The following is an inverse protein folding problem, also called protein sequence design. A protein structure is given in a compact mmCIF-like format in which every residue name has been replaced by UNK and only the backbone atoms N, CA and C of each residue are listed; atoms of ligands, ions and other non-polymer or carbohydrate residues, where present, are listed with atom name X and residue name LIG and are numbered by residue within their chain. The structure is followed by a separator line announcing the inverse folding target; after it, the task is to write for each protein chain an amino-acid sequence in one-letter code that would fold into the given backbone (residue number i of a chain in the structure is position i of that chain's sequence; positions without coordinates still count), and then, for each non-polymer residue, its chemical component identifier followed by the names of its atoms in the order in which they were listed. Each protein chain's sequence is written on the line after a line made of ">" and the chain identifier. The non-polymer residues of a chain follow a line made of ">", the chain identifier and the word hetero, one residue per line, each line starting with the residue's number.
data_IF_037304727077
#
_entry.id   IF_037304727077
#
_cell.length_a   1.000
_cell.length_b   1.000
_cell.length_c   1.000
_cell.angle_alpha   90.00
_cell.angle_beta   90.00
_cell.angle_gamma   90.00
#
_symmetry.space_group_name_H-M   'P 1'
#
loop_
_entity.id
_entity.type
_entity.pdbx_description
1 polymer ?
#
# COMPACT_ATOMS: atom_id res chain seq x y z
N UNK A 1 -17.53 53.90 -16.73
CA UNK A 1 -17.59 53.82 -15.23
C UNK A 1 -18.82 52.91 -14.58
N UNK A 2 -18.38 51.76 -14.01
CA UNK A 2 -17.32 50.77 -13.74
C UNK A 2 -18.13 49.12 -13.62
N UNK A 3 -18.04 48.36 -14.52
CA UNK A 3 -17.25 46.33 -13.91
C UNK A 3 -18.87 45.74 -13.72
N UNK A 4 -19.03 45.20 -14.67
CA UNK A 4 -19.85 43.52 -14.72
C UNK A 4 -18.47 42.73 -13.87
N UNK A 5 -19.07 42.10 -12.69
CA UNK A 5 -18.27 41.18 -12.19
C UNK A 5 -19.01 40.32 -12.29
N UNK A 6 -17.98 39.31 -13.66
CA UNK A 6 -18.57 37.81 -13.49
C UNK A 6 -17.86 36.95 -12.43
N UNK A 7 -18.55 36.24 -11.87
CA UNK A 7 -17.69 34.84 -10.95
C UNK A 7 -16.32 34.39 -11.66
N UNK A 8 -15.30 34.63 -10.72
CA UNK A 8 -14.25 33.95 -11.42
C UNK A 8 -14.81 32.40 -11.31
N UNK A 9 -13.81 31.89 -13.00
CA UNK A 9 -13.39 30.44 -13.15
C UNK A 9 -12.85 29.54 -11.81
N UNK A 10 -13.12 29.12 -11.02
CA UNK A 10 -12.85 27.83 -10.36
C UNK A 10 -11.78 27.28 -10.73
N UNK A 11 -10.91 27.93 -10.98
CA UNK A 11 -9.56 27.16 -12.10
C UNK A 11 -9.32 25.63 -11.52
N UNK A 12 -9.64 24.79 -12.20
CA UNK A 12 -9.42 23.37 -11.74
C UNK A 12 -8.13 22.75 -12.50
N UNK A 13 -6.79 23.50 -11.90
CA UNK A 13 -6.07 22.97 -12.29
C UNK A 13 -5.00 22.29 -11.06
N UNK A 14 -5.22 20.62 -10.94
CA UNK A 14 -4.31 19.98 -10.53
C UNK A 14 -4.60 18.78 -10.84
N UNK A 15 -5.44 18.23 -11.62
CA UNK A 15 -6.09 16.84 -12.18
C UNK A 15 -4.90 16.32 -13.08
N UNK A 16 -3.56 16.29 -12.79
CA UNK A 16 -2.66 16.11 -14.26
C UNK A 16 -1.51 15.98 -13.63
N UNK A 17 -0.69 15.57 -12.72
CA UNK A 17 0.88 15.11 -12.25
C UNK A 17 0.64 13.72 -12.32
N UNK A 18 -0.22 12.91 -12.59
CA UNK A 18 0.20 11.31 -11.90
C UNK A 18 0.45 10.21 -13.30
N UNK A 19 0.73 10.51 -14.39
CA UNK A 19 1.32 9.72 -15.41
C UNK A 19 2.71 10.52 -15.91
N UNK A 20 3.70 10.37 -14.84
CA UNK A 20 5.40 10.19 -15.40
C UNK A 20 5.73 9.17 -14.73
N UNK A 21 5.54 8.08 -14.91
CA UNK A 21 6.92 7.24 -15.86
C UNK A 21 8.30 7.07 -14.98
N UNK A 22 8.58 7.07 -13.71
CA UNK A 22 9.58 6.12 -13.24
C UNK A 22 8.93 4.87 -13.47
N UNK A 23 10.29 4.24 -14.38
CA UNK A 23 10.53 2.97 -14.16
C UNK A 23 11.29 3.07 -13.05
N UNK A 24 10.34 2.70 -11.68
CA UNK A 24 10.81 2.56 -10.53
C UNK A 24 11.09 1.09 -10.79
N UNK A 25 12.56 0.11 -10.59
CA UNK A 25 13.00 -1.07 -10.54
C UNK A 25 12.11 -2.04 -9.33
N UNK A 26 10.55 -2.14 -9.87
CA UNK A 26 10.06 -2.82 -9.10
C UNK A 26 10.62 -4.14 -9.01
N UNK A 27 10.81 -4.53 -7.70
CA UNK A 27 11.38 -5.82 -7.54
C UNK A 27 10.32 -6.61 -7.38
N UNK A 28 9.89 -7.27 -8.36
CA UNK A 28 8.75 -8.55 -8.56
C UNK A 28 8.84 -9.08 -7.40
N UNK A 29 7.66 -9.23 -6.79
CA UNK A 29 7.45 -10.35 -5.97
C UNK A 29 7.00 -11.58 -6.42
N UNK A 30 6.66 -13.06 -5.58
CA UNK A 30 5.99 -13.83 -5.77
C UNK A 30 5.31 -14.61 -4.54
N UNK A 31 4.62 -15.15 -4.55
CA UNK A 31 3.71 -15.98 -3.87
C UNK A 31 4.70 -16.38 -2.28
N UNK A 32 5.83 -16.65 -2.84
CA UNK A 32 6.27 -17.53 -1.37
C UNK A 32 7.16 -15.86 -0.89
N UNK A 33 7.28 -14.77 -1.14
CA UNK A 33 7.40 -13.41 -0.23
C UNK A 33 6.56 -12.89 0.36
N UNK A 34 5.30 -13.77 0.66
CA UNK A 34 4.15 -13.70 1.53
C UNK A 34 4.66 -13.07 3.34
N UNK A 35 5.64 -13.94 3.51
CA UNK A 35 5.92 -13.51 5.11
C UNK A 35 7.11 -12.44 5.12
N UNK A 36 7.72 -11.86 4.05
CA UNK A 36 8.76 -10.85 3.84
C UNK A 36 7.87 -9.48 3.47
N UNK A 37 6.73 -9.64 2.60
CA UNK A 37 5.70 -8.81 2.71
C UNK A 37 4.33 -8.30 3.46
N UNK A 38 4.39 -8.95 4.42
CA UNK A 38 2.92 -9.30 4.74
C UNK A 38 2.55 -7.61 5.87
N UNK A 39 3.92 -6.95 5.80
CA UNK A 39 3.75 -5.64 6.46
C UNK A 39 2.98 -4.37 5.33
N UNK A 40 3.71 -4.66 3.62
CA UNK A 40 2.44 -3.79 2.94
C UNK A 40 1.47 -4.98 2.46
N UNK A 41 1.27 -5.49 2.37
CA UNK A 41 0.25 -6.62 2.52
C UNK A 41 -0.83 -6.33 3.11
N UNK A 42 -0.53 -6.22 4.72
CA UNK A 42 -1.60 -5.66 5.75
C UNK A 42 -2.29 -4.13 5.59
N UNK A 43 -1.30 -3.44 5.01
CA UNK A 43 -1.56 -2.05 4.80
C UNK A 43 -2.69 -1.57 3.55
N UNK A 44 -2.25 -2.83 2.55
CA UNK A 44 -3.28 -2.28 1.55
C UNK A 44 -4.39 -3.28 1.47
N UNK A 45 -4.46 -4.18 2.60
CA UNK A 45 -5.77 -4.74 2.81
C UNK A 45 -6.57 -4.48 3.21
N UNK A 46 -6.09 -3.13 4.65
CA UNK A 46 -6.96 -1.97 4.75
C UNK A 46 -7.23 -0.86 4.29
N UNK A 47 -6.33 -0.75 3.51
CA UNK A 47 -6.76 0.40 2.51
C UNK A 47 -7.93 -0.02 1.31
N UNK A 48 -7.50 -0.76 1.02
CA UNK A 48 -8.01 -1.31 -0.54
C UNK A 48 -9.25 -2.05 -0.59
N UNK A 49 -9.09 -2.80 0.94
CA UNK A 49 -10.51 -3.80 1.10
C UNK A 49 -11.15 -3.21 2.20
N UNK A 50 -10.58 -2.60 3.35
CA UNK A 50 -11.26 -2.37 4.37
C UNK A 50 -11.19 -3.32 5.66
N UNK A 51 -9.87 -4.69 5.01
CA UNK A 51 -9.94 -5.95 6.08
C UNK A 51 -8.82 -5.61 7.21
N UNK A 52 -8.60 -6.43 7.82
CA UNK A 52 -7.90 -6.67 8.93
C UNK A 52 -7.39 -8.48 8.36
N UNK A 53 -5.83 -8.36 8.43
CA UNK A 53 -5.38 -9.71 8.05
C UNK A 53 -6.11 -10.87 9.56
N UNK A 54 -6.20 -10.41 10.75
CA UNK A 54 -7.10 -11.18 11.43
C UNK A 54 -8.59 -11.82 11.02
N UNK A 55 -8.73 -10.94 10.01
CA UNK A 55 -10.53 -11.05 9.89
C UNK A 55 -10.30 -12.07 8.52
N UNK A 56 -9.31 -12.75 8.22
CA UNK A 56 -9.22 -13.79 6.89
C UNK A 56 -8.46 -15.16 7.63
N UNK A 57 -9.07 -16.27 6.74
CA UNK A 57 -8.71 -17.27 6.64
C UNK A 57 -6.90 -17.28 6.41
N UNK A 58 -6.43 -18.55 6.15
CA UNK A 58 -5.15 -18.86 6.16
C UNK A 58 -4.90 -18.63 4.35
N UNK A 59 -6.28 -19.31 3.84
CA UNK A 59 -6.77 -19.73 2.27
C UNK A 59 -7.10 -18.79 1.83
N UNK A 60 -7.87 -17.66 2.25
CA UNK A 60 -8.20 -16.33 1.47
C UNK A 60 -7.63 -15.10 1.94
N UNK A 61 -6.28 -15.31 3.02
CA UNK A 61 -4.86 -14.28 2.84
C UNK A 61 -4.07 -14.97 1.77
N UNK A 62 -3.86 -16.02 1.12
CA UNK A 62 -3.17 -16.05 0.69
C UNK A 62 -3.62 -16.14 -0.89
N UNK A 63 -5.06 -16.30 -1.03
CA UNK A 63 -5.75 -15.58 -2.59
C UNK A 63 -5.68 -14.63 -2.47
N UNK A 64 -5.75 -13.52 -1.37
CA UNK A 64 -5.65 -11.98 -1.77
C UNK A 64 -4.60 -11.92 -2.21
N UNK A 65 -3.43 -12.17 -1.45
CA UNK A 65 -1.75 -12.53 -1.94
C UNK A 65 -1.87 -11.83 -3.20
N UNK A 66 -2.08 -13.31 -4.18
CA UNK A 66 -1.91 -13.51 -5.40
C UNK A 66 -2.22 -12.39 -5.63
N UNK A 67 -3.54 -11.77 -5.79
CA UNK A 67 -3.98 -10.53 -6.31
C UNK A 67 -3.21 -9.21 -6.23
N UNK A 68 -2.48 -8.98 -4.82
CA UNK A 68 -1.68 -7.87 -4.48
C UNK A 68 -0.15 -8.68 -5.52
N UNK A 69 0.37 -9.50 -5.23
CA UNK A 69 1.59 -10.01 -6.60
C UNK A 69 0.99 -9.46 -7.52
N UNK A 70 -0.38 -9.46 -8.23
CA UNK A 70 0.19 -9.43 -9.53
C UNK A 70 -0.60 -7.58 -9.90
N UNK A 71 -0.99 -6.76 -8.37
CA UNK A 71 -1.19 -5.34 -8.82
C UNK A 71 0.43 -4.78 -8.48
N UNK A 72 1.17 -5.34 -7.75
CA UNK A 72 2.95 -5.13 -7.42
C UNK A 72 3.37 -5.26 -8.58
N UNK A 73 3.32 -6.35 -9.29
CA UNK A 73 4.35 -6.80 -10.80
C UNK A 73 3.77 -5.91 -11.58
N UNK A 74 2.10 -4.95 -11.66
CA UNK A 74 2.08 -3.84 -12.55
C UNK A 74 2.55 -2.73 -12.49
N UNK A 75 3.25 -2.19 -11.26
CA UNK A 75 3.44 -0.85 -10.75
C UNK A 75 2.36 -0.40 -10.66
N UNK A 76 0.94 -0.71 -10.04
CA UNK A 76 0.11 0.04 -10.19
C UNK A 76 -0.35 0.18 -8.79
N UNK A 77 0.34 -0.26 -7.63
CA UNK A 77 0.26 0.38 -5.82
C UNK A 77 1.26 1.24 -5.82
N UNK A 78 0.77 2.10 -4.84
CA UNK A 78 1.41 3.53 -4.92
C UNK A 78 2.92 3.76 -4.50
N UNK A 79 3.44 4.79 -4.57
CA UNK A 79 5.04 4.22 -3.97
C UNK A 79 5.79 4.06 -2.91
N UNK A 80 4.85 4.28 -1.49
CA UNK A 80 5.08 4.02 -0.68
C UNK A 80 4.94 2.47 -0.14
N UNK A 81 4.19 1.77 -1.52
CA UNK A 81 4.71 0.25 -1.12
C UNK A 81 5.92 -0.40 -1.27
N UNK A 82 6.87 -0.08 -2.23
CA UNK A 82 7.90 -0.38 -2.69
C UNK A 82 9.45 0.28 -2.08
N UNK A 83 9.02 1.28 -1.28
CA UNK A 83 10.13 2.01 0.04
C UNK A 83 10.01 1.41 1.13
N UNK A 84 9.20 0.62 1.65
CA UNK A 84 8.42 -0.69 2.43
C UNK A 84 7.75 0.19 3.46
N UNK A 85 7.19 -0.35 4.09
CA UNK A 85 6.21 0.23 5.27
C UNK A 85 6.59 -0.74 6.37
N UNK A 86 7.33 0.29 6.96
CA UNK A 86 7.55 0.25 8.44
C UNK A 86 6.36 0.60 9.35
N UNK A 87 5.32 -0.74 9.47
CA UNK A 87 4.45 -0.21 10.49
C UNK A 87 5.20 -0.53 12.07
N UNK A 88 4.74 0.43 12.65
CA UNK A 88 5.13 0.48 13.96
C UNK A 88 5.61 -0.10 14.88
N UNK A 89 6.39 0.14 15.91
CA UNK A 89 7.42 -0.68 16.74
C UNK A 89 6.78 -2.16 17.28
N UNK A 90 7.56 -3.42 16.55
CA UNK A 90 7.05 -4.65 17.47
C UNK A 90 7.89 -4.59 18.47
N UNK A 91 7.21 -4.83 19.34
CA UNK A 91 7.53 -4.98 20.98
C UNK A 91 8.68 -6.03 20.85
N UNK A 92 9.94 -5.56 21.07
CA UNK A 92 11.05 -6.48 21.33
C UNK A 92 10.23 -6.89 22.80
N UNK A 93 9.80 -8.00 22.83
CA UNK A 93 8.99 -8.69 24.12
C UNK A 93 10.87 -9.34 24.55
N UNK A 94 11.62 -9.09 25.31
CA UNK A 94 12.29 -9.98 26.02
C UNK A 94 11.66 -10.99 27.14
N UNK A 95 11.21 -12.33 26.20
CA UNK A 95 10.93 -13.35 26.83
C UNK A 95 12.20 -13.48 27.90
N UNK A 96 12.16 -13.67 29.27
CA UNK A 96 12.72 -13.89 29.75
C UNK A 96 12.16 -15.81 30.75
N UNK A 97 12.84 -16.40 29.45
CA UNK A 97 12.10 -18.10 29.42
C UNK A 97 13.19 -18.73 30.72
N UNK A 98 12.95 -19.06 31.51
CA UNK A 98 14.50 -19.74 32.64
C UNK A 98 13.90 -20.94 32.54
N UNK A 99 15.05 -21.58 31.99
CA UNK A 99 15.48 -23.07 31.77
C UNK A 99 15.54 -23.40 33.12
N UNK A 100 14.29 -24.58 33.25
CA UNK A 100 14.56 -25.58 34.34
C UNK A 100 15.76 -26.51 34.11
#
# INVERSE_FOLDING_TARGET
>A
LTLLVLPLPFSYSDASHFQSSLKQDIKEISKDDYFAKNNEFATWLKEEKGKYFSDLSSESARDIFLKFVKQWNKGKLPSQYYEGITTGPRSAHNWNIKKA
#
